data_IF_682983345568
#
_entry.id   IF_682983345568
#
_cell.length_a   1.000
_cell.length_b   1.000
_cell.length_c   1.000
_cell.angle_alpha   90.00
_cell.angle_beta   90.00
_cell.angle_gamma   90.00
#
_symmetry.space_group_name_H-M   'P 1'
#
loop_
_entity.id
_entity.type
_entity.pdbx_description
1 polymer ?
#
# COMPACT_ATOMS: atom_id res chain seq x y z
N UNK A 1 -12.51 21.22 55.17
CA UNK A 1 -13.41 20.49 54.79
C UNK A 1 -12.88 20.34 53.34
N UNK A 2 -12.61 19.23 52.36
CA UNK A 2 -12.23 19.00 51.14
C UNK A 2 -13.24 19.14 50.34
N UNK A 3 -13.46 19.60 49.28
CA UNK A 3 -14.21 19.50 47.83
C UNK A 3 -13.71 18.94 47.11
N UNK A 4 -13.74 17.44 46.84
CA UNK A 4 -13.14 16.49 45.75
C UNK A 4 -14.60 16.29 44.98
N UNK A 5 -14.43 16.81 43.19
CA UNK A 5 -15.47 16.71 42.84
C UNK A 5 -14.17 15.92 41.47
N UNK A 6 -14.42 14.67 41.81
CA UNK A 6 -13.73 13.61 40.91
C UNK A 6 -14.64 13.75 38.90
N UNK A 7 -13.91 14.42 38.00
CA UNK A 7 -14.46 14.06 36.79
C UNK A 7 -14.77 12.84 36.25
N UNK A 8 -15.53 12.70 35.21
CA UNK A 8 -16.11 11.70 35.03
C UNK A 8 -15.00 11.18 33.98
N UNK A 9 -14.80 9.67 34.01
CA UNK A 9 -14.42 8.60 33.06
C UNK A 9 -14.84 8.45 31.65
N UNK A 10 -13.94 9.11 31.07
CA UNK A 10 -14.18 9.17 29.69
C UNK A 10 -14.55 7.76 28.89
N UNK A 11 -15.94 7.55 28.91
CA UNK A 11 -16.51 6.50 28.20
C UNK A 11 -15.68 6.18 26.82
N UNK A 12 -15.50 4.59 26.85
CA UNK A 12 -15.30 4.23 25.86
C UNK A 12 -15.96 4.31 24.49
N UNK A 13 -16.22 5.69 23.92
CA UNK A 13 -17.10 5.81 22.46
C UNK A 13 -16.75 4.68 21.49
N UNK A 14 -18.04 3.87 21.28
CA UNK A 14 -18.60 3.11 20.48
C UNK A 14 -17.51 2.41 19.41
N UNK A 15 -17.25 1.92 18.78
CA UNK A 15 -17.28 0.80 17.97
C UNK A 15 -18.06 0.58 16.90
N UNK A 16 -18.41 2.38 16.39
CA UNK A 16 -19.68 2.77 15.78
C UNK A 16 -18.47 3.13 13.96
N UNK A 17 -18.90 2.54 13.29
CA UNK A 17 -18.30 2.82 11.88
C UNK A 17 -17.12 3.73 11.39
N UNK A 18 -15.95 2.20 11.99
CA UNK A 18 -14.73 2.41 10.87
C UNK A 18 -15.69 1.54 9.71
N UNK A 19 -16.33 2.26 9.05
CA UNK A 19 -17.18 1.36 7.75
C UNK A 19 -15.28 0.97 7.00
N UNK A 20 -15.92 -0.27 7.11
CA UNK A 20 -14.79 -0.50 6.27
C UNK A 20 -15.41 -0.85 4.29
N UNK A 21 -14.83 0.53 3.89
CA UNK A 21 -15.11 0.44 3.09
C UNK A 21 -15.00 -1.26 2.50
N UNK A 22 -15.53 -1.35 1.72
CA UNK A 22 -16.12 -2.77 0.87
C UNK A 22 -15.59 -1.96 -0.24
N UNK A 23 -13.69 -1.81 -0.32
CA UNK A 23 -13.29 -1.90 -1.44
C UNK A 23 -13.90 -2.78 -2.57
N UNK A 24 -14.84 -2.43 -3.25
CA UNK A 24 -14.98 -3.89 -4.32
C UNK A 24 -13.98 -4.24 -4.99
N UNK A 25 -13.67 -5.38 -4.78
CA UNK A 25 -14.18 -6.71 -5.61
C UNK A 25 -12.63 -6.62 -6.92
N UNK A 26 -12.24 -5.64 -7.13
CA UNK A 26 -11.19 -5.81 -8.44
C UNK A 26 -10.07 -4.83 -7.87
N UNK A 27 -9.06 -5.48 -7.16
CA UNK A 27 -8.00 -4.85 -6.93
C UNK A 27 -7.88 -3.81 -7.96
N UNK A 28 -7.36 -2.82 -6.65
CA UNK A 28 -7.42 -0.88 -7.63
C UNK A 28 -6.44 -1.32 -9.15
N UNK A 29 -6.56 -0.90 -10.29
CA UNK A 29 -5.87 -1.12 -11.56
C UNK A 29 -4.06 -0.63 -10.76
N UNK A 30 -3.33 -0.62 -11.32
CA UNK A 30 -1.46 0.03 -10.93
C UNK A 30 -1.71 0.99 -11.60
N UNK A 31 -2.33 1.93 -12.30
CA UNK A 31 -2.27 2.99 -12.85
C UNK A 31 -3.32 4.05 -11.85
N UNK A 32 -4.44 3.32 -11.51
CA UNK A 32 -5.46 4.66 -10.73
C UNK A 32 -4.62 4.62 -9.48
N UNK A 33 -3.93 3.65 -8.75
CA UNK A 33 -2.65 3.29 -7.61
C UNK A 33 -1.60 4.32 -7.50
N UNK A 34 -0.88 4.19 -8.68
CA UNK A 34 -0.23 5.23 -8.87
C UNK A 34 -0.51 6.76 -9.06
N UNK A 35 -1.84 6.84 -10.13
CA UNK A 35 -2.32 8.64 -10.32
C UNK A 35 -2.58 8.91 -8.99
N UNK A 36 -2.72 8.07 -8.43
CA UNK A 36 -3.48 8.21 -6.43
C UNK A 36 -2.42 9.17 -5.72
N UNK A 37 -1.10 8.94 -6.26
CA UNK A 37 -0.08 9.17 -5.36
C UNK A 37 -0.20 9.36 -3.80
N UNK A 38 -0.91 7.89 -3.53
CA UNK A 38 -1.04 7.42 -2.32
C UNK A 38 -0.17 6.41 -2.03
N UNK A 39 0.87 6.93 -0.83
CA UNK A 39 2.12 5.91 -0.54
C UNK A 39 1.70 4.14 -0.11
N UNK A 40 0.26 4.68 0.83
CA UNK A 40 0.18 3.36 1.45
C UNK A 40 -0.82 2.59 0.43
N UNK A 41 -1.33 3.11 -0.17
CA UNK A 41 -2.02 2.63 -1.82
C UNK A 41 -1.04 1.40 -2.32
N UNK A 42 0.04 2.36 -2.75
CA UNK A 42 0.98 1.76 -3.49
C UNK A 42 1.53 1.28 -2.87
N UNK A 43 2.24 1.24 -2.13
CA UNK A 43 2.99 0.30 -0.93
C UNK A 43 1.72 -1.28 -0.44
N UNK A 44 0.72 -0.90 -0.35
CA UNK A 44 -0.36 -2.33 -0.51
C UNK A 44 -0.21 -3.03 -1.42
N UNK A 45 -0.53 -2.18 -2.95
CA UNK A 45 -0.44 -3.32 -4.17
C UNK A 45 0.88 -3.98 -4.41
N UNK A 46 2.54 -3.06 -4.30
CA UNK A 46 3.59 -3.46 -3.67
C UNK A 46 3.73 -4.48 -3.03
N UNK A 47 3.32 -4.71 -1.84
CA UNK A 47 3.15 -5.80 -0.66
C UNK A 47 2.74 -6.82 -1.47
N UNK A 48 1.13 -7.14 -2.37
CA UNK A 48 0.40 -7.89 -2.60
C UNK A 48 1.27 -8.76 -3.33
N UNK A 49 1.86 -7.87 -4.68
CA UNK A 49 2.80 -8.40 -5.97
C UNK A 49 4.08 -8.67 -5.16
N UNK A 50 5.03 -8.63 -4.11
CA UNK A 50 6.11 -9.60 -3.80
C UNK A 50 5.46 -10.29 -3.34
N UNK A 51 4.47 -10.29 -2.57
CA UNK A 51 3.95 -12.22 -1.88
C UNK A 51 3.25 -13.03 -2.72
N UNK A 52 2.55 -12.34 -4.08
CA UNK A 52 2.30 -13.33 -5.20
C UNK A 52 3.75 -13.81 -5.84
N UNK A 53 4.67 -12.84 -6.36
CA UNK A 53 5.63 -13.04 -7.18
C UNK A 53 6.57 -14.01 -6.53
N UNK A 54 6.98 -14.13 -5.36
CA UNK A 54 8.07 -15.05 -5.02
C UNK A 54 7.62 -15.44 -3.43
N UNK A 55 6.43 -16.47 -3.28
CA UNK A 55 6.00 -17.26 -2.41
C UNK A 55 6.76 -18.13 -1.49
N UNK A 56 8.30 -18.24 -1.61
CA UNK A 56 8.99 -18.96 -1.11
C UNK A 56 9.92 -18.65 0.32
N UNK A 57 9.98 -17.07 -0.18
CA UNK A 57 10.78 -16.17 0.61
C UNK A 57 10.06 -15.71 1.86
N UNK A 58 9.57 -15.81 2.57
CA UNK A 58 8.38 -15.47 4.07
C UNK A 58 9.32 -14.70 4.80
N UNK A 59 10.60 -14.54 4.75
CA UNK A 59 10.91 -13.76 6.05
C UNK A 59 11.15 -12.38 5.13
N UNK A 60 11.66 -12.16 3.60
CA UNK A 60 12.06 -11.11 3.28
C UNK A 60 10.94 -10.55 2.29
N UNK A 61 9.68 -10.45 2.70
CA UNK A 61 8.28 -9.58 1.96
C UNK A 61 8.67 -8.32 2.26
N UNK A 62 8.72 -7.87 3.35
CA UNK A 62 9.16 -6.50 3.85
C UNK A 62 9.92 -5.90 3.31
N UNK A 63 11.29 -6.15 3.19
CA UNK A 63 12.75 -5.77 2.61
C UNK A 63 12.32 -5.76 1.56
N UNK A 64 11.80 -6.85 0.65
CA UNK A 64 11.84 -6.80 -1.01
C UNK A 64 10.50 -5.32 -1.54
N UNK A 65 9.50 -5.54 -0.41
CA UNK A 65 8.58 -4.39 -0.87
C UNK A 65 9.35 -3.05 -0.56
N UNK A 66 10.00 -2.55 0.52
CA UNK A 66 10.66 -1.60 0.83
C UNK A 66 11.83 -1.35 -0.36
N UNK A 67 12.52 -1.90 -0.45
CA UNK A 67 13.46 -1.96 -1.97
C UNK A 67 13.14 -1.70 -3.48
N UNK A 68 11.60 -2.14 -3.82
CA UNK A 68 11.29 -1.94 -4.91
C UNK A 68 10.29 -0.69 -4.25
N UNK A 69 9.60 -0.48 -3.54
CA UNK A 69 8.95 1.13 -3.25
C UNK A 69 10.05 1.95 -3.59
N UNK A 70 11.79 1.93 -2.59
CA UNK A 70 12.08 3.27 -2.81
C UNK A 70 13.03 3.44 -4.27
N UNK A 71 13.29 2.40 -5.09
CA UNK A 71 13.11 2.27 -6.23
C UNK A 71 12.81 3.01 -7.40
N UNK A 72 11.03 2.77 -7.04
CA UNK A 72 9.87 3.43 -7.90
C UNK A 72 10.32 4.62 -7.65
N UNK A 73 10.58 5.05 -6.19
CA UNK A 73 10.91 6.62 -5.80
C UNK A 73 12.26 7.53 -6.47
N UNK A 74 12.79 6.64 -6.46
CA UNK A 74 14.85 7.21 -6.46
C UNK A 74 14.52 7.24 -8.46
N UNK A 75 14.03 6.33 -8.66
CA UNK A 75 14.00 6.25 -10.37
C UNK A 75 13.29 6.94 -11.26
N UNK A 76 11.88 7.60 -10.76
CA UNK A 76 10.91 8.23 -11.17
C UNK A 76 10.31 7.34 -12.14
N UNK A 77 10.05 5.75 -11.66
CA UNK A 77 9.53 4.71 -12.88
C UNK A 77 7.85 5.25 -12.65
N UNK A 78 7.62 5.90 -11.70
CA UNK A 78 5.78 6.29 -11.62
C UNK A 78 5.75 7.15 -12.55
N UNK A 79 6.32 8.24 -13.37
CA UNK A 79 6.53 9.00 -14.37
C UNK A 79 6.76 8.44 -15.23
N UNK A 80 7.45 7.81 -15.54
CA UNK A 80 7.23 6.85 -16.63
C UNK A 80 5.96 5.95 -16.58
N UNK A 81 5.77 5.43 -16.47
CA UNK A 81 4.38 4.85 -16.60
C UNK A 81 3.72 5.29 -16.90
N UNK A 82 3.23 6.61 -16.24
CA UNK A 82 2.10 7.49 -16.76
C UNK A 82 2.12 7.93 -17.91
N UNK A 83 3.60 8.57 -18.21
CA UNK A 83 3.94 9.12 -19.69
C UNK A 83 3.48 8.72 -20.66
N UNK A 84 4.44 7.44 -20.61
CA UNK A 84 4.31 6.31 -21.41
C UNK A 84 3.23 4.98 -21.63
N UNK A 85 2.34 5.59 -20.86
CA UNK A 85 0.83 5.14 -20.96
C UNK A 85 0.84 3.34 -20.92
N UNK A 86 1.70 2.79 -19.80
CA UNK A 86 1.60 1.48 -19.97
C UNK A 86 0.38 0.77 -19.45
N UNK A 87 0.60 -0.30 -19.26
CA UNK A 87 -0.73 -1.04 -18.97
C UNK A 87 -0.41 -2.12 -17.52
N UNK A 88 -1.30 -2.16 -16.92
CA UNK A 88 -1.24 -2.88 -15.88
C UNK A 88 -0.59 -4.22 -15.68
N UNK A 89 -0.51 -4.84 -16.95
CA UNK A 89 0.61 -6.02 -16.94
C UNK A 89 1.44 -5.73 -17.59
N UNK A 90 1.71 -4.55 -17.81
CA UNK A 90 2.92 -4.31 -18.45
C UNK A 90 4.55 -3.38 -16.89
N UNK A 91 3.28 -2.78 -16.19
CA UNK A 91 3.94 -2.34 -14.90
C UNK A 91 4.24 -3.58 -14.02
N UNK A 92 3.35 -4.56 -14.09
CA UNK A 92 3.19 -5.91 -13.36
C UNK A 92 4.32 -6.62 -13.57
N UNK A 93 5.32 -6.94 -15.03
CA UNK A 93 5.88 -7.14 -15.58
C UNK A 93 7.23 -6.80 -15.51
N UNK A 94 7.45 -5.42 -15.37
CA UNK A 94 8.78 -4.43 -15.24
C UNK A 94 8.93 -4.61 -13.51
N UNK A 95 7.84 -4.57 -12.87
CA UNK A 95 8.37 -4.54 -11.21
C UNK A 95 8.65 -5.97 -11.03
N UNK A 96 8.06 -7.19 -11.26
CA UNK A 96 8.44 -8.62 -11.15
C UNK A 96 9.97 -8.55 -11.65
N UNK A 97 10.22 -7.90 -13.03
CA UNK A 97 11.70 -8.20 -13.57
C UNK A 97 12.60 -7.51 -12.28
N UNK A 98 12.56 -6.25 -12.43
CA UNK A 98 13.23 -5.25 -10.67
C UNK A 98 13.50 -6.83 -9.69
N UNK A 99 12.31 -7.28 -9.43
CA UNK A 99 12.52 -8.33 -8.19
C UNK A 99 13.38 -9.30 -8.35
N UNK A 100 13.48 -9.95 -9.88
CA UNK A 100 14.26 -10.83 -10.38
C UNK A 100 15.51 -11.35 -10.76
N UNK A 101 16.37 -9.70 -10.76
CA UNK A 101 17.47 -9.19 -11.31
C UNK A 101 18.60 -8.87 -9.72
#
# INVERSE_FOLDING_TARGET
MATRALTPVAQRQSRDNVSARKALGRGRDWRQVLLSQDAEAIWHKLSILVRTAIPDHADGYEQLTQELFLHLLTTDRVSVYIEQNFSDSEITEDLISILCE
#
